data_IF_582072339270
#
_entry.id   IF_582072339270
#
_cell.length_a   1.000
_cell.length_b   1.000
_cell.length_c   1.000
_cell.angle_alpha   90.00
_cell.angle_beta   90.00
_cell.angle_gamma   90.00
#
_symmetry.space_group_name_H-M   'P 1'
#
loop_
_entity.id
_entity.type
_entity.pdbx_description
1 polymer ?
#
# COMPACT_ATOMS: atom_id res chain seq x y z
N UNK A 1 18.77 -12.19 -10.97
CA UNK A 1 17.71 -11.19 -10.81
C UNK A 1 16.91 -11.00 -9.73
N UNK A 2 16.64 -10.20 -9.39
CA UNK A 2 16.13 -9.42 -7.86
C UNK A 2 14.84 -11.34 -7.76
N UNK A 3 14.34 -11.71 -8.83
CA UNK A 3 12.69 -12.26 -8.53
C UNK A 3 13.54 -13.46 -7.80
N UNK A 4 14.76 -13.49 -7.92
CA UNK A 4 15.34 -15.17 -6.85
C UNK A 4 14.99 -14.63 -5.44
N UNK A 5 14.90 -13.58 -4.63
CA UNK A 5 15.09 -13.27 -3.34
C UNK A 5 13.42 -13.29 -2.90
N UNK A 6 12.34 -13.25 -3.26
CA UNK A 6 11.23 -13.51 -2.90
C UNK A 6 10.40 -14.33 -3.48
N UNK A 7 9.22 -14.72 -3.39
CA UNK A 7 8.35 -15.91 -3.45
C UNK A 7 7.04 -14.91 -3.81
N UNK A 8 6.37 -14.82 -4.94
CA UNK A 8 5.32 -14.36 -5.12
C UNK A 8 3.78 -15.50 -5.61
N UNK A 9 3.16 -15.30 -4.46
CA UNK A 9 1.94 -16.17 -4.57
C UNK A 9 0.43 -15.58 -5.11
N UNK A 10 -0.11 -16.52 -5.72
CA UNK A 10 -1.20 -16.13 -6.82
C UNK A 10 -2.62 -16.27 -6.05
N UNK A 11 -2.51 -16.71 -4.70
CA UNK A 11 -3.12 -17.44 -4.26
C UNK A 11 -4.77 -16.84 -4.31
N UNK A 12 -4.59 -15.62 -3.19
CA UNK A 12 -5.86 -14.45 -3.39
C UNK A 12 -6.52 -14.49 -4.99
N UNK A 13 -5.36 -14.08 -5.55
CA UNK A 13 -5.65 -13.51 -7.03
C UNK A 13 -6.65 -14.70 -7.68
N UNK A 14 -6.13 -15.92 -7.44
CA UNK A 14 -6.93 -17.02 -8.27
C UNK A 14 -8.07 -17.13 -7.83
N UNK A 15 -8.39 -17.16 -6.35
CA UNK A 15 -9.65 -17.29 -6.18
C UNK A 15 -10.53 -16.23 -6.35
N UNK A 16 -10.05 -15.18 -6.40
CA UNK A 16 -10.93 -13.82 -6.68
C UNK A 16 -11.49 -14.02 -8.33
N UNK A 17 -10.76 -14.54 -9.48
CA UNK A 17 -10.55 -15.11 -10.51
C UNK A 17 -11.82 -15.95 -10.67
N UNK A 18 -11.52 -17.41 -10.20
CA UNK A 18 -12.43 -18.29 -10.06
C UNK A 18 -13.44 -17.73 -9.26
N UNK A 19 -14.11 -16.63 -8.50
CA UNK A 19 -15.40 -16.03 -8.02
C UNK A 19 -16.04 -15.29 -8.98
N UNK A 20 -15.14 -14.81 -9.68
CA UNK A 20 -15.79 -13.85 -11.32
C UNK A 20 -15.94 -14.67 -12.19
N UNK A 21 -15.50 -15.90 -12.78
CA UNK A 21 -15.79 -16.42 -13.26
C UNK A 21 -16.99 -17.81 -12.71
N UNK A 22 -17.11 -17.75 -12.08
CA UNK A 22 -18.63 -18.58 -10.93
C UNK A 22 -19.50 -17.56 -11.30
N UNK A 23 -19.26 -16.40 -10.94
CA UNK A 23 -20.27 -15.40 -10.80
C UNK A 23 -20.86 -15.22 -12.21
N UNK A 24 -20.10 -15.09 -13.57
CA UNK A 24 -20.41 -14.37 -14.59
C UNK A 24 -21.42 -16.17 -15.08
N UNK A 25 -20.77 -17.28 -14.88
CA UNK A 25 -21.39 -18.43 -15.05
C UNK A 25 -23.28 -18.70 -14.54
N UNK A 26 -23.13 -18.42 -13.31
CA UNK A 26 -24.35 -18.74 -12.16
C UNK A 26 -25.15 -17.35 -12.98
N UNK A 27 -24.89 -16.02 -13.42
CA UNK A 27 -25.76 -15.45 -13.83
C UNK A 27 -26.22 -15.16 -15.30
N UNK A 28 -25.16 -16.25 -16.20
CA UNK A 28 -25.29 -15.94 -17.39
C UNK A 28 -26.98 -15.92 -18.09
N UNK A 29 -27.45 -15.00 -18.63
CA UNK A 29 -28.67 -14.97 -19.45
C UNK A 29 -29.74 -14.62 -18.28
N UNK A 30 -29.16 -14.10 -17.38
CA UNK A 30 -30.15 -13.37 -16.09
C UNK A 30 -30.28 -11.75 -16.70
N UNK A 31 -31.51 -11.19 -16.14
CA UNK A 31 -31.76 -9.95 -16.65
C UNK A 31 -31.21 -9.07 -15.25
N UNK A 32 -30.10 -9.67 -14.69
CA UNK A 32 -29.49 -8.78 -13.22
C UNK A 32 -29.23 -7.46 -13.82
N UNK A 33 -29.16 -6.54 -12.67
CA UNK A 33 -28.50 -5.46 -12.52
C UNK A 33 -27.58 -5.15 -11.79
N UNK A 34 -26.30 -5.62 -12.32
CA UNK A 34 -25.21 -5.76 -11.00
C UNK A 34 -25.37 -3.82 -10.36
N UNK A 35 -24.48 -3.89 -9.11
CA UNK A 35 -24.25 -3.10 -8.27
C UNK A 35 -22.98 -3.25 -7.56
N UNK A 36 -22.19 -2.13 -7.36
CA UNK A 36 -20.70 -2.84 -6.78
C UNK A 36 -21.00 -1.81 -5.36
N UNK A 37 -20.90 -2.61 -3.93
CA UNK A 37 -20.82 -1.92 -2.60
C UNK A 37 -19.59 -1.25 -2.37
N UNK A 38 -18.71 0.01 -2.11
CA UNK A 38 -17.43 0.13 -2.55
C UNK A 38 -16.60 0.82 -3.21
N UNK A 39 -15.96 1.51 -3.31
CA UNK A 39 -15.07 2.52 -4.22
C UNK A 39 -13.31 2.23 -3.94
N UNK A 40 -13.22 0.60 -3.18
CA UNK A 40 -11.36 0.01 -3.17
C UNK A 40 -11.20 -0.19 -4.45
N UNK A 41 -9.57 -0.79 -5.27
CA UNK A 41 -9.02 -1.04 -5.90
C UNK A 41 -9.55 -2.44 -6.05
N UNK A 42 -10.04 -3.31 -4.84
CA UNK A 42 -10.78 -4.71 -5.60
C UNK A 42 -11.88 -4.26 -6.67
N UNK A 43 -13.14 -3.18 -5.68
CA UNK A 43 -14.06 -3.30 -6.39
C UNK A 43 -13.59 -2.42 -8.00
N UNK A 44 -12.46 -1.53 -8.09
CA UNK A 44 -12.02 -0.93 -9.54
C UNK A 44 -11.60 -2.50 -10.27
N UNK A 45 -10.98 -3.55 -9.88
CA UNK A 45 -10.83 -4.88 -10.63
C UNK A 45 -11.85 -5.60 -10.86
N UNK A 46 -13.10 -5.72 -9.67
CA UNK A 46 -14.44 -6.06 -10.44
C UNK A 46 -14.86 -5.65 -11.09
N UNK A 47 -15.25 -3.88 -11.26
CA UNK A 47 -15.83 -3.26 -12.80
C UNK A 47 -14.68 -3.68 -13.65
N UNK A 48 -13.60 -3.69 -13.62
CA UNK A 48 -12.63 -3.84 -14.87
C UNK A 48 -13.12 -5.08 -15.57
N UNK A 49 -12.95 -6.32 -14.69
CA UNK A 49 -13.59 -7.62 -15.14
C UNK A 49 -14.75 -8.07 -15.40
N UNK A 50 -15.63 -7.27 -14.95
CA UNK A 50 -17.22 -7.52 -15.81
C UNK A 50 -17.59 -6.31 -16.88
N UNK A 51 -16.95 -5.74 -17.21
CA UNK A 51 -17.06 -4.30 -18.17
C UNK A 51 -17.92 -5.02 -19.54
N UNK A 52 -17.01 -6.25 -19.81
CA UNK A 52 -17.50 -6.38 -21.49
C UNK A 52 -18.17 -8.22 -21.06
N UNK A 53 -19.18 -7.85 -20.05
CA UNK A 53 -20.17 -9.22 -19.75
C UNK A 53 -21.45 -8.89 -19.35
N UNK A 54 -22.50 -9.30 -19.41
CA UNK A 54 -23.89 -9.44 -19.36
C UNK A 54 -23.95 -8.82 -17.53
N UNK A 55 -23.00 -8.66 -17.07
CA UNK A 55 -23.08 -8.51 -15.55
C UNK A 55 -22.12 -7.03 -15.23
N UNK A 56 -21.95 -6.33 -16.35
CA UNK A 56 -21.28 -5.33 -15.85
C UNK A 56 -22.00 -4.53 -15.42
N UNK A 57 -21.16 -3.39 -14.21
CA UNK A 57 -21.71 -2.69 -13.52
C UNK A 57 -22.06 -1.59 -13.76
N UNK A 58 -23.61 -1.27 -13.03
CA UNK A 58 -24.50 -0.19 -13.58
C UNK A 58 -24.03 0.89 -13.06
N UNK A 59 -23.90 0.53 -11.43
CA UNK A 59 -23.24 2.46 -10.46
C UNK A 59 -22.42 1.40 -9.70
N UNK A 60 -21.90 2.36 -8.71
CA UNK A 60 -21.57 2.15 -7.10
C UNK A 60 -22.30 2.91 -5.95
N UNK A 61 -22.56 2.09 -5.50
CA UNK A 61 -22.97 3.11 -3.47
C UNK A 61 -21.46 2.45 -2.77
N UNK A 62 -21.72 3.62 -1.73
CA UNK A 62 -20.70 4.12 -0.71
C UNK A 62 -21.60 4.76 0.14
N UNK A 63 -20.66 4.06 1.24
CA UNK A 63 -20.81 5.04 2.64
C UNK A 63 -19.82 6.22 2.71
N UNK A 64 -19.09 6.25 2.20
CA UNK A 64 -18.30 7.77 2.41
C UNK A 64 -18.94 8.93 1.82
N UNK A 65 -19.31 9.49 2.73
CA UNK A 65 -20.00 11.02 1.71
C UNK A 65 -18.84 11.68 1.19
N UNK A 66 -17.41 11.71 1.35
CA UNK A 66 -16.78 12.31 0.25
C UNK A 66 -16.95 11.49 -1.10
N UNK A 67 -17.24 10.19 -1.20
CA UNK A 67 -17.25 9.67 -2.59
C UNK A 67 -18.81 9.52 -3.09
N UNK A 68 -19.62 9.75 -2.39
CA UNK A 68 -20.92 10.35 -3.33
C UNK A 68 -21.12 11.15 -3.64
N UNK A 69 -22.16 11.14 -5.22
CA UNK A 69 -22.17 12.41 -6.34
C UNK A 69 -21.22 11.86 -7.10
N UNK A 70 -19.89 11.75 -6.80
CA UNK A 70 -18.58 11.60 -7.74
C UNK A 70 -18.88 10.41 -8.40
N UNK A 71 -18.04 9.91 -9.87
CA UNK A 71 -17.56 9.10 -10.89
C UNK A 71 -16.72 8.69 -10.32
N UNK A 72 -16.62 7.40 -10.23
CA UNK A 72 -15.61 6.51 -9.85
C UNK A 72 -15.50 5.14 -10.88
N UNK A 73 -14.26 4.65 -11.53
CA UNK A 73 -14.13 3.62 -12.50
C UNK A 73 -14.85 3.74 -13.43
N UNK A 74 -15.50 4.88 -13.54
CA UNK A 74 -16.16 5.35 -14.93
C UNK A 74 -17.88 5.15 -14.41
N UNK A 75 -17.95 5.26 -13.22
CA UNK A 75 -19.53 4.76 -12.62
C UNK A 75 -20.08 6.08 -11.39
N UNK A 76 -21.40 6.28 -11.56
CA UNK A 76 -21.36 7.22 -10.52
C UNK A 76 -21.80 6.41 -9.47
N UNK A 77 -21.46 7.39 -8.19
CA UNK A 77 -21.48 6.97 -6.84
C UNK A 77 -22.53 7.21 -6.00
N UNK A 78 -23.59 6.11 -5.48
CA UNK A 78 -24.44 6.59 -4.59
C UNK A 78 -24.22 6.76 -3.55
N UNK A 79 -25.41 7.02 -2.32
CA UNK A 79 -25.50 6.72 -1.29
C UNK A 79 -25.90 5.08 -1.10
N UNK A 80 -25.92 3.93 -0.10
CA UNK A 80 -26.38 3.02 -0.46
C UNK A 80 -27.93 3.19 0.41
N UNK A 81 -28.39 4.56 0.78
CA UNK A 81 -29.95 4.79 1.13
C UNK A 81 -30.81 4.64 -0.19
N UNK A 82 -29.87 5.06 -1.37
CA UNK A 82 -30.61 4.73 -2.61
C UNK A 82 -31.40 3.45 -3.29
N UNK A 83 -30.78 2.10 -2.26
CA UNK A 83 -31.04 0.94 -2.92
C UNK A 83 -32.36 0.72 -1.52
N UNK A 84 -32.60 1.47 -0.51
CA UNK A 84 -33.77 1.23 0.22
C UNK A 84 -34.87 1.83 -0.24
N UNK A 85 -34.74 3.09 -0.71
CA UNK A 85 -35.76 3.88 -1.27
C UNK A 85 -36.34 3.11 -2.61
N UNK A 86 -35.36 2.83 -3.71
CA UNK A 86 -35.67 2.31 -4.76
C UNK A 86 -35.57 0.82 -5.24
N UNK A 87 -36.07 -0.20 -3.95
CA UNK A 87 -36.05 -1.63 -3.67
C UNK A 87 -36.52 -2.27 -4.93
N UNK A 88 -35.39 -3.11 -5.66
CA UNK A 88 -35.75 -3.94 -6.94
C UNK A 88 -34.83 -5.38 -6.79
N UNK A 89 -35.80 -6.30 -6.76
CA UNK A 89 -35.33 -7.81 -6.77
C UNK A 89 -34.77 -8.42 -7.92
N UNK A 90 -34.30 -7.13 -8.93
CA UNK A 90 -33.39 -7.72 -9.93
C UNK A 90 -32.15 -7.15 -9.82
N UNK A 91 -31.75 -6.19 -8.44
CA UNK A 91 -30.27 -6.39 -7.96
C UNK A 91 -29.38 -7.13 -7.63
N UNK A 92 -28.34 -7.15 -8.45
CA UNK A 92 -27.16 -7.85 -7.73
C UNK A 92 -25.75 -7.23 -7.38
N UNK A 93 -25.76 -7.24 -6.26
CA UNK A 93 -25.13 -6.57 -4.93
C UNK A 93 -23.75 -7.25 -5.01
N UNK A 94 -22.63 -6.64 -5.20
CA UNK A 94 -21.53 -7.27 -5.14
C UNK A 94 -20.57 -6.07 -4.45
N UNK A 95 -20.03 -7.17 -3.39
CA UNK A 95 -19.42 -6.99 -1.89
C UNK A 95 -17.55 -7.34 -2.23
N UNK A 96 -16.93 -7.05 -2.26
CA UNK A 96 -15.45 -7.06 -1.78
C UNK A 96 -14.68 -5.73 -0.77
N UNK A 97 -14.44 -6.34 0.22
CA UNK A 97 -14.40 -5.14 1.14
C UNK A 97 -14.32 -5.81 2.50
N UNK A 98 -13.07 -5.14 3.40
CA UNK A 98 -12.79 -5.99 4.98
C UNK A 98 -14.42 -5.58 5.41
N UNK A 99 -15.04 -4.69 5.35
CA UNK A 99 -16.32 -4.69 5.87
C UNK A 99 -17.19 -4.95 5.39
N UNK A 100 -17.09 -6.27 4.85
CA UNK A 100 -18.41 -6.93 4.14
C UNK A 100 -19.57 -7.13 4.96
N UNK A 101 -18.85 -7.91 6.34
CA UNK A 101 -20.04 -8.04 6.96
C UNK A 101 -21.27 -6.74 7.38
N UNK A 102 -20.49 -5.73 7.77
CA UNK A 102 -21.43 -4.73 7.88
C UNK A 102 -22.04 -4.09 6.57
N UNK A 103 -21.50 -4.30 5.77
CA UNK A 103 -21.73 -4.09 4.34
C UNK A 103 -23.24 -4.84 4.44
N UNK A 104 -22.91 -6.32 4.68
CA UNK A 104 -24.21 -6.82 4.21
C UNK A 104 -25.20 -7.04 5.28
N UNK A 105 -25.01 -6.87 6.86
CA UNK A 105 -26.20 -6.35 7.57
C UNK A 105 -27.16 -4.60 7.31
N UNK A 106 -26.22 -3.93 6.76
CA UNK A 106 -27.12 -2.90 6.15
C UNK A 106 -28.15 -3.09 5.24
N UNK A 107 -27.51 -3.92 3.89
CA UNK A 107 -28.29 -4.34 2.75
C UNK A 107 -29.56 -5.12 3.16
N UNK A 108 -29.49 -6.19 4.51
CA UNK A 108 -30.72 -7.00 4.82
C UNK A 108 -31.36 -6.01 5.33
N UNK A 109 -31.20 -4.72 5.90
CA UNK A 109 -32.08 -4.43 6.73
C UNK A 109 -32.80 -3.51 5.53
N UNK A 110 -32.15 -3.10 4.81
CA UNK A 110 -33.03 -2.37 3.55
C UNK A 110 -33.69 -3.93 2.48
N UNK A 111 -34.09 -4.86 3.05
CA UNK A 111 -35.00 -6.03 2.41
C UNK A 111 -33.98 -6.61 1.00
N UNK A 112 -32.75 -6.36 0.96
CA UNK A 112 -31.86 -7.17 0.10
C UNK A 112 -31.16 -8.77 1.14
N UNK A 113 -31.50 -9.63 0.58
CA UNK A 113 -31.37 -10.99 1.33
C UNK A 113 -29.75 -11.26 0.44
N UNK A 114 -28.92 -11.79 1.84
CA UNK A 114 -26.90 -12.59 0.89
C UNK A 114 -27.78 -13.90 0.57
N UNK A 115 -27.17 -14.31 -0.47
CA UNK A 115 -27.10 -15.32 -1.37
C UNK A 115 -27.93 -15.25 -2.31
N UNK A 116 -28.96 -14.84 -2.75
CA UNK A 116 -29.60 -13.86 -3.53
C UNK A 116 -29.63 -12.73 -4.20
N UNK A 117 -29.40 -11.81 -3.41
CA UNK A 117 -29.21 -10.61 -4.19
C UNK A 117 -27.49 -9.99 -3.78
N UNK A 118 -27.21 -10.32 -2.18
CA UNK A 118 -25.75 -9.85 -2.38
C UNK A 118 -25.01 -11.12 -2.22
N UNK A 119 -23.97 -10.66 -2.71
CA UNK A 119 -22.57 -11.76 -3.30
C UNK A 119 -21.42 -10.90 -2.69
N UNK A 120 -20.54 -11.75 -2.39
CA UNK A 120 -19.26 -11.81 -1.65
C UNK A 120 -18.28 -12.28 -2.88
N UNK A 121 -17.71 -11.47 -3.74
CA UNK A 121 -16.75 -11.23 -4.78
C UNK A 121 -15.22 -12.46 -3.61
N UNK A 122 -14.85 -11.94 -2.71
CA UNK A 122 -13.83 -12.13 -1.98
C UNK A 122 -14.07 -12.42 -0.54
N UNK A 123 -13.93 -13.43 0.22
CA UNK A 123 -13.81 -12.76 1.84
C UNK A 123 -12.11 -12.67 1.96
N UNK A 124 -12.34 -10.98 2.07
CA UNK A 124 -10.67 -10.29 2.40
C UNK A 124 -10.25 -11.09 3.97
N UNK A 125 -11.18 -10.56 5.23
CA UNK A 125 -10.44 -10.79 6.32
C UNK A 125 -10.36 -12.29 6.39
N UNK A 126 -10.61 -13.09 5.91
CA UNK A 126 -10.06 -15.00 5.67
C UNK A 126 -8.97 -15.18 4.98
N UNK A 127 -9.00 -14.07 3.84
CA UNK A 127 -7.49 -14.52 3.07
C UNK A 127 -6.42 -13.82 3.36
N UNK A 128 -6.99 -12.47 3.99
CA UNK A 128 -5.69 -11.78 4.91
C UNK A 128 -5.12 -12.36 5.58
N UNK A 129 -6.03 -13.07 6.47
CA UNK A 129 -5.22 -14.43 7.99
C UNK A 129 -4.61 -15.51 7.47
N UNK A 130 -4.89 -15.99 6.13
CA UNK A 130 -4.53 -17.40 5.56
C UNK A 130 -3.03 -17.27 5.00
N UNK A 131 -2.37 -17.78 5.62
CA UNK A 131 -1.08 -18.28 5.10
C UNK A 131 -0.86 -19.51 4.75
N UNK A 132 -1.98 -20.14 4.60
CA UNK A 132 -1.96 -22.08 3.94
C UNK A 132 -1.26 -22.16 3.05
N UNK A 133 -1.14 -21.08 1.94
CA UNK A 133 -0.60 -21.06 0.61
C UNK A 133 1.59 -20.87 0.54
N UNK A 134 1.71 -21.25 1.86
CA UNK A 134 3.62 -20.94 2.28
C UNK A 134 3.28 -21.92 3.39
N UNK A 135 4.42 -23.55 3.12
CA UNK A 135 4.56 -24.00 3.95
C UNK A 135 6.33 -23.54 4.39
N UNK A 136 5.97 -23.61 6.22
CA UNK A 136 6.89 -22.89 7.16
C UNK A 136 7.22 -24.01 7.89
N UNK A 137 7.18 -25.18 7.99
CA UNK A 137 7.68 -26.02 9.24
C UNK A 137 8.80 -26.32 9.30
N UNK A 138 9.45 -26.49 10.53
CA UNK A 138 10.38 -26.60 10.57
C UNK A 138 11.52 -25.05 10.91
N UNK A 139 10.89 -24.27 10.68
CA UNK A 139 11.52 -22.80 10.60
C UNK A 139 11.41 -22.07 12.05
N UNK A 140 12.56 -21.19 12.71
CA UNK A 140 12.34 -20.70 13.62
C UNK A 140 11.56 -18.87 13.02
N UNK A 141 10.34 -18.95 14.04
CA UNK A 141 9.42 -17.82 14.25
C UNK A 141 10.04 -16.66 14.96
N UNK A 142 10.35 -15.68 14.55
CA UNK A 142 10.99 -14.65 15.03
C UNK A 142 9.80 -14.46 15.96
N UNK A 143 10.07 -13.13 17.31
CA UNK A 143 9.46 -12.73 18.23
C UNK A 143 9.65 -11.42 17.80
N UNK A 144 8.88 -10.68 18.29
CA UNK A 144 8.65 -9.04 18.01
C UNK A 144 10.44 -8.25 18.35
N UNK A 145 10.79 -8.76 19.42
CA UNK A 145 12.43 -8.04 19.84
C UNK A 145 12.96 -8.92 18.85
N UNK A 146 12.96 -10.09 17.53
CA UNK A 146 14.24 -10.51 17.20
C UNK A 146 13.82 -9.61 16.04
N UNK A 147 12.12 -9.08 15.47
CA UNK A 147 11.77 -8.86 14.37
C UNK A 147 12.36 -6.99 14.38
N UNK A 148 12.58 -6.44 15.67
CA UNK A 148 13.26 -5.12 15.67
C UNK A 148 14.39 -5.29 15.92
N UNK A 149 15.69 -6.15 16.08
CA UNK A 149 17.09 -6.64 16.00
C UNK A 149 17.24 -6.56 14.18
N UNK A 150 16.54 -7.34 13.77
CA UNK A 150 16.42 -7.46 12.40
C UNK A 150 16.90 -6.04 11.47
N UNK A 151 15.47 -5.39 12.06
CA UNK A 151 15.62 -3.70 11.43
C UNK A 151 16.43 -3.33 11.78
N UNK A 152 17.17 -2.86 13.18
CA UNK A 152 17.75 -1.92 13.04
C UNK A 152 19.26 -2.61 12.56
N UNK A 153 19.43 -3.51 12.01
CA UNK A 153 20.29 -4.31 11.51
C UNK A 153 20.57 -3.52 9.98
N UNK A 154 19.54 -3.61 9.20
CA UNK A 154 18.74 -2.96 8.01
C UNK A 154 19.01 -1.69 7.77
N UNK A 155 18.80 -0.60 9.28
CA UNK A 155 19.10 0.54 9.52
C UNK A 155 20.53 1.02 9.58
N UNK A 156 21.56 0.36 10.44
CA UNK A 156 22.64 0.03 10.09
C UNK A 156 23.81 0.06 8.90
N UNK A 157 22.99 -0.65 8.03
CA UNK A 157 22.94 -0.95 6.72
C UNK A 157 23.33 0.39 5.97
N UNK A 158 21.76 0.58 6.22
CA UNK A 158 21.39 1.91 5.39
C UNK A 158 22.71 3.13 5.62
N UNK A 159 22.83 3.13 6.84
CA UNK A 159 23.84 4.48 7.71
C UNK A 159 25.21 3.97 6.63
N UNK A 160 25.78 2.88 6.67
CA UNK A 160 26.61 2.67 6.38
C UNK A 160 27.00 2.87 5.00
N UNK A 161 25.76 2.67 4.03
CA UNK A 161 25.65 3.26 2.84
C UNK A 161 25.50 5.00 2.44
N UNK A 162 24.88 5.49 3.28
CA UNK A 162 24.92 6.95 3.70
C UNK A 162 26.52 7.09 3.58
N UNK A 163 27.29 6.93 4.81
CA UNK A 163 28.30 7.83 4.76
C UNK A 163 29.14 7.08 3.66
N UNK A 164 29.43 5.92 3.34
CA UNK A 164 30.48 5.36 2.69
C UNK A 164 29.93 6.26 1.00
N UNK A 165 29.12 6.09 0.46
CA UNK A 165 28.19 6.55 -1.00
C UNK A 165 27.49 7.64 -0.92
N UNK A 166 27.15 9.09 0.69
CA UNK A 166 27.04 9.90 0.41
C UNK A 166 25.52 9.87 0.25
N UNK A 167 24.66 9.03 0.57
CA UNK A 167 22.99 8.63 0.15
C UNK A 167 22.17 9.49 1.66
N UNK A 168 21.31 10.29 0.97
CA UNK A 168 20.40 10.82 1.78
C UNK A 168 19.60 10.11 2.25
N UNK A 169 19.07 10.02 3.08
CA UNK A 169 17.54 9.69 3.94
C UNK A 169 17.62 10.72 5.50
N UNK A 170 16.10 10.26 5.63
CA UNK A 170 15.31 11.22 6.45
C UNK A 170 14.62 9.75 7.26
N UNK A 171 14.63 9.78 8.69
CA UNK A 171 13.74 9.03 9.05
C UNK A 171 12.09 9.26 8.93
N UNK A 172 11.05 8.77 8.87
CA UNK A 172 10.06 9.00 8.48
C UNK A 172 8.13 8.37 9.26
N UNK A 173 7.40 9.22 9.53
CA UNK A 173 6.58 8.82 10.07
C UNK A 173 6.53 8.27 11.47
N UNK A 174 6.20 7.52 12.18
CA UNK A 174 6.11 6.61 12.59
C UNK A 174 7.88 5.84 13.53
N UNK A 175 8.47 6.27 12.38
CA UNK A 175 10.13 6.18 12.44
C UNK A 175 10.71 7.68 13.26
N UNK A 176 10.23 8.47 12.47
CA UNK A 176 10.82 9.98 13.14
C UNK A 176 10.27 10.39 14.46
N UNK A 177 8.94 10.04 14.73
CA UNK A 177 8.52 10.18 15.68
C UNK A 177 9.08 10.06 16.96
N UNK A 178 9.26 8.37 16.40
CA UNK A 178 10.18 7.67 17.69
C UNK A 178 11.25 7.95 18.19
N UNK A 179 11.74 7.98 17.23
CA UNK A 179 13.55 9.08 17.06
C UNK A 179 13.22 10.46 18.45
N UNK A 180 12.10 11.07 17.80
CA UNK A 180 12.46 12.70 18.44
C UNK A 180 11.55 12.35 20.29
N UNK A 181 10.40 11.12 20.17
CA UNK A 181 9.70 11.24 21.14
C UNK A 181 10.32 10.23 22.39
N UNK A 182 11.05 9.39 21.77
CA UNK A 182 10.75 7.94 22.60
C UNK A 182 12.20 7.81 22.40
N UNK A 183 13.27 8.26 21.36
CA UNK A 183 14.71 7.67 21.34
C UNK A 183 14.63 6.27 20.73
N UNK A 184 14.11 5.96 20.00
CA UNK A 184 13.81 4.54 19.71
C UNK A 184 12.38 3.68 18.76
N UNK A 185 11.98 2.72 18.57
CA UNK A 185 10.52 2.44 18.83
C UNK A 185 9.26 3.11 19.40
N UNK A 186 8.62 3.45 18.75
CA UNK A 186 7.36 3.75 19.82
C UNK A 186 6.65 2.81 20.54
N UNK A 187 6.53 1.71 21.76
CA UNK A 187 6.51 0.94 22.51
C UNK A 187 5.43 -0.17 21.29
N UNK A 188 4.05 0.78 21.02
CA UNK A 188 3.27 -0.23 20.19
C UNK A 188 3.54 -0.55 18.19
N UNK A 189 4.68 0.21 17.95
CA UNK A 189 5.09 0.33 16.54
C UNK A 189 5.91 -0.70 16.15
N UNK A 190 5.48 -1.38 15.11
CA UNK A 190 6.04 -2.39 14.23
C UNK A 190 7.08 -2.31 13.09
N UNK A 191 6.94 -1.33 12.61
CA UNK A 191 7.99 -0.87 11.28
C UNK A 191 8.61 -0.11 11.30
N UNK A 192 9.15 0.47 10.39
CA UNK A 192 10.19 1.25 10.59
C UNK A 192 10.42 2.08 8.94
N UNK A 193 10.03 3.19 9.13
CA UNK A 193 9.68 3.78 7.17
C UNK A 193 11.10 4.79 7.61
N UNK A 194 10.89 4.87 6.30
CA UNK A 194 12.95 5.82 5.68
C UNK A 194 12.32 6.69 4.65
N UNK A 195 12.51 7.95 4.15
CA UNK A 195 12.32 9.06 3.45
C UNK A 195 13.94 9.10 2.51
N UNK A 196 13.27 8.56 1.28
CA UNK A 196 15.40 8.67 0.02
C UNK A 196 14.81 9.42 -0.93
N UNK A 197 15.48 10.29 -1.09
CA UNK A 197 15.52 11.31 -2.47
C UNK A 197 15.62 10.22 -3.73
N UNK A 198 14.88 10.11 -4.59
CA UNK A 198 14.59 9.31 -5.90
C UNK A 198 16.07 9.74 -6.54
N UNK A 199 16.63 10.14 -6.83
CA UNK A 199 18.10 10.10 -7.25
C UNK A 199 19.39 9.06 -6.21
N UNK A 200 19.31 9.32 -5.08
CA UNK A 200 19.67 8.70 -3.75
C UNK A 200 19.20 6.99 -3.46
N UNK A 201 17.67 7.09 -3.65
CA UNK A 201 17.17 5.85 -3.84
C UNK A 201 17.54 4.74 -5.21
N UNK A 202 17.50 5.21 -6.01
CA UNK A 202 18.09 4.89 -7.18
C UNK A 202 19.62 4.29 -7.43
N UNK A 203 20.41 4.97 -6.75
CA UNK A 203 21.69 4.74 -6.56
C UNK A 203 21.65 3.59 -5.44
N UNK A 204 20.92 3.57 -4.18
CA UNK A 204 20.99 2.72 -3.39
C UNK A 204 20.83 1.20 -4.00
N UNK A 205 19.39 0.92 -4.90
CA UNK A 205 19.45 0.12 -5.61
C UNK A 205 20.55 -0.30 -6.31
N UNK A 206 21.21 0.15 -7.27
CA UNK A 206 22.50 0.05 -7.83
C UNK A 206 23.56 -0.53 -6.59
N UNK A 207 23.67 0.26 -5.66
CA UNK A 207 25.09 0.12 -5.06
C UNK A 207 24.62 -1.70 -3.91
N UNK A 208 23.51 -1.78 -3.48
CA UNK A 208 22.99 -3.26 -3.32
C UNK A 208 22.64 -4.19 -4.02
N UNK A 209 22.52 -4.19 -5.47
CA UNK A 209 22.50 -5.21 -6.87
C UNK A 209 23.36 -6.00 -5.99
N UNK A 210 24.50 -6.39 -5.74
CA UNK A 210 25.39 -7.19 -5.39
C UNK A 210 25.77 -7.35 -3.87
N UNK A 211 24.90 -7.29 -3.13
CA UNK A 211 24.80 -7.40 -1.59
C UNK A 211 23.97 -8.27 -1.77
N UNK A 212 25.40 -9.87 -0.89
CA UNK A 212 24.86 -10.99 -0.40
C UNK A 212 23.33 -10.95 0.77
N UNK A 213 23.35 -10.04 1.44
CA UNK A 213 22.04 -9.83 2.72
C UNK A 213 21.37 -9.15 2.32
N UNK A 214 21.78 -7.84 2.02
CA UNK A 214 21.00 -6.86 1.87
C UNK A 214 20.25 -6.27 0.62
N UNK A 215 18.78 -6.28 0.19
CA UNK A 215 18.88 -5.77 -1.26
C UNK A 215 16.98 -5.00 -0.85
N UNK A 216 17.24 -4.06 -2.20
CA UNK A 216 16.05 -2.92 -2.53
C UNK A 216 15.07 -3.84 -3.02
N UNK A 217 13.93 -4.07 -2.62
CA UNK A 217 12.68 -4.70 -3.79
C UNK A 217 11.78 -3.33 -3.79
N UNK A 218 11.48 -3.06 -5.12
CA UNK A 218 10.72 -1.76 -5.78
C UNK A 218 10.67 -1.81 -7.03
N UNK A 219 9.42 -1.08 -7.42
CA UNK A 219 8.80 -1.29 -8.74
C UNK A 219 9.90 -0.66 -9.81
N UNK A 220 11.11 -0.23 -9.24
CA UNK A 220 12.28 0.64 -10.45
C UNK A 220 13.18 -1.24 -10.76
N UNK A 221 12.89 -1.92 -10.30
CA UNK A 221 13.48 -3.38 -10.23
C UNK A 221 13.00 -4.82 -10.47
N UNK A 222 11.48 -4.17 -10.43
CA UNK A 222 10.80 -5.91 -10.47
C UNK A 222 9.67 -5.52 -11.14
N UNK A 223 9.35 -6.46 -11.85
CA UNK A 223 8.28 -6.68 -12.61
C UNK A 223 6.63 -6.68 -11.86
N UNK A 224 6.25 -6.13 -10.64
CA UNK A 224 5.45 -6.27 -9.87
C UNK A 224 5.29 -4.68 -9.08
N UNK A 225 4.26 -4.24 -8.96
CA UNK A 225 3.91 -3.18 -8.36
C UNK A 225 3.04 -3.21 -6.72
N UNK A 226 3.54 -2.91 -5.81
CA UNK A 226 2.78 -3.76 -4.72
C UNK A 226 1.75 -2.44 -3.90
N UNK A 227 1.49 -1.89 -4.52
CA UNK A 227 0.16 -0.89 -4.31
C UNK A 227 0.51 0.50 -3.21
N UNK A 228 2.05 0.66 -2.55
CA UNK A 228 2.30 0.95 -1.90
C UNK A 228 3.24 2.42 -1.74
N UNK A 229 3.65 2.46 -3.18
CA UNK A 229 4.08 3.70 -3.71
C UNK A 229 5.85 3.91 -2.98
N UNK A 230 5.93 2.42 -2.28
CA UNK A 230 7.48 2.34 -1.42
C UNK A 230 7.98 1.15 -1.74
N UNK A 231 9.50 0.83 -1.42
CA UNK A 231 10.27 -0.37 -1.70
C UNK A 231 10.59 -0.50 -0.30
N UNK A 232 11.02 -1.98 -0.45
CA UNK A 232 11.34 -2.64 0.65
C UNK A 232 12.80 -2.71 0.68
N UNK A 233 14.23 -2.50 1.72
CA UNK A 233 15.00 -2.73 1.66
C UNK A 233 14.88 -4.15 2.92
N UNK A 234 15.48 -5.18 2.83
CA UNK A 234 15.26 -5.96 3.43
C UNK A 234 16.84 -6.81 3.36
N UNK A 235 16.45 -8.17 4.41
CA UNK A 235 17.50 -8.73 5.23
C UNK A 235 17.27 -10.44 4.71
N UNK A 236 18.06 -10.89 3.35
CA UNK A 236 17.52 -12.15 2.95
C UNK A 236 17.76 -13.46 3.38
N UNK A 237 18.53 -13.37 4.83
CA UNK A 237 18.27 -14.19 5.60
C UNK A 237 17.24 -14.57 6.61
N UNK A 238 16.29 -13.54 6.22
CA UNK A 238 15.11 -14.12 6.90
C UNK A 238 13.62 -14.17 5.86
N UNK A 239 12.56 -14.42 6.22
CA UNK A 239 11.53 -14.88 5.32
C UNK A 239 10.47 -14.05 6.23
N UNK A 240 9.88 -13.00 5.78
CA UNK A 240 8.49 -12.11 5.93
C UNK A 240 7.21 -12.47 5.10
N UNK A 241 6.34 -13.33 5.21
CA UNK A 241 5.06 -13.35 4.70
C UNK A 241 4.25 -12.49 5.05
N UNK A 242 4.28 -11.83 3.62
CA UNK A 242 3.07 -10.48 3.61
C UNK A 242 1.99 -11.08 2.96
N UNK A 243 0.58 -10.46 3.23
CA UNK A 243 -0.69 -10.76 2.50
C UNK A 243 -0.95 -9.68 1.77
N UNK A 244 -0.60 -9.02 0.61
CA UNK A 244 -1.37 -7.64 -0.27
C UNK A 244 -2.47 -8.34 -1.58
N UNK A 245 -3.53 -8.06 -1.16
CA UNK A 245 -4.54 -8.21 -2.01
C UNK A 245 -3.90 -7.35 -3.38
N UNK A 246 -3.98 -8.07 -5.10
CA UNK A 246 -4.08 -9.45 -5.01
C UNK A 246 -2.87 -10.44 -5.20
N UNK A 247 -1.98 -10.01 -4.48
CA UNK A 247 -0.59 -11.08 -4.36
C UNK A 247 -0.40 -10.95 -2.89
N UNK A 248 0.32 -12.23 -2.69
CA UNK A 248 0.77 -12.45 -1.40
C UNK A 248 2.55 -12.77 -1.92
N UNK A 249 2.94 -12.26 -0.84
CA UNK A 249 4.72 -11.85 -1.50
C UNK A 249 5.28 -12.60 -0.13
N UNK A 250 6.23 -13.39 -0.10
CA UNK A 250 7.25 -13.93 0.68
C UNK A 250 8.46 -13.31 0.53
N UNK A 251 8.84 -12.57 1.41
CA UNK A 251 9.85 -10.95 1.28
C UNK A 251 11.59 -11.80 2.43
N UNK A 252 11.96 -10.74 2.76
CA UNK A 252 12.90 -11.07 3.80
C UNK A 252 12.21 -9.65 4.62
N UNK A 253 12.23 -9.84 6.17
CA UNK A 253 12.14 -8.51 7.10
C UNK A 253 12.98 -7.54 6.14
N UNK A 254 11.94 -6.69 6.34
CA UNK A 254 12.49 -5.22 5.69
C UNK A 254 12.01 -4.23 6.71
N UNK A 255 12.53 -2.76 6.26
CA UNK A 255 12.24 -1.42 6.10
C UNK A 255 11.73 -0.53 4.87
N UNK A 256 10.68 0.00 5.26
CA UNK A 256 10.38 0.81 4.28
C UNK A 256 10.87 1.97 3.87
N UNK A 257 11.22 2.20 2.51
CA UNK A 257 11.80 3.04 1.70
C UNK A 257 11.12 3.90 0.98
N UNK A 258 10.18 5.31 1.36
CA UNK A 258 9.63 5.85 0.17
C UNK A 258 10.65 6.92 -0.14
N UNK A 259 10.54 6.37 -1.84
CA UNK A 259 11.07 7.42 -2.29
C UNK A 259 10.26 9.05 -2.41
N UNK A 260 11.57 10.19 -2.35
CA UNK A 260 10.75 11.13 -2.61
C UNK A 260 10.81 12.12 -4.11
N UNK A 261 9.53 12.08 -4.61
CA UNK A 261 10.07 12.99 -5.76
C UNK A 261 9.58 14.21 -6.04
N UNK A 262 10.32 15.32 -7.10
CA UNK A 262 9.95 16.29 -7.20
C UNK A 262 8.14 16.89 -7.29
N UNK A 263 8.21 17.52 -7.14
CA UNK A 263 6.39 17.91 -7.12
C UNK A 263 6.48 19.44 -7.57
N UNK A 264 5.50 19.28 -8.96
CA UNK A 264 5.18 20.98 -9.43
C UNK A 264 4.89 21.78 -8.19
N UNK A 265 5.68 23.34 -8.22
CA UNK A 265 4.31 24.09 -7.32
C UNK A 265 3.15 24.83 -7.51
N UNK A 266 2.99 24.62 -8.61
CA UNK A 266 1.54 25.37 -9.46
C UNK A 266 0.82 24.22 -8.84
N UNK A 267 -0.26 24.97 -8.33
CA UNK A 267 -1.21 24.40 -7.80
C UNK A 267 -1.92 23.47 -8.72
N UNK A 268 -2.19 24.26 -10.02
CA UNK A 268 -3.25 23.53 -11.07
C UNK A 268 -2.15 22.13 -11.37
N UNK A 269 -0.73 22.31 -11.91
CA UNK A 269 0.05 21.68 -12.10
C UNK A 269 0.22 20.02 -11.51
N UNK A 270 0.57 20.82 -10.32
CA UNK A 270 0.62 19.97 -8.97
C UNK A 270 -0.95 18.81 -8.79
N UNK A 271 -1.76 19.34 -9.10
CA UNK A 271 -3.33 18.68 -9.07
C UNK A 271 -3.53 17.47 -10.03
N UNK A 272 -2.97 18.20 -11.34
CA UNK A 272 -2.87 17.46 -12.59
C UNK A 272 -1.75 16.04 -12.28
N UNK A 273 -0.36 16.36 -11.73
CA UNK A 273 0.34 15.80 -11.43
C UNK A 273 -0.29 14.46 -10.81
N UNK A 274 -0.75 14.63 -9.51
CA UNK A 274 -1.17 13.80 -8.41
C UNK A 274 -2.68 13.05 -8.84
N UNK A 275 -3.20 13.64 -10.03
CA UNK A 275 -4.37 12.90 -10.61
C UNK A 275 -3.87 11.99 -11.55
N UNK A 276 -2.42 11.80 -12.48
CA UNK A 276 -1.97 11.10 -13.45
C UNK A 276 -1.15 10.10 -12.56
N UNK A 277 -0.83 10.37 -11.58
CA UNK A 277 0.03 9.67 -11.12
C UNK A 277 -1.09 8.50 -9.94
N UNK A 278 -1.93 8.68 -9.90
CA UNK A 278 -3.58 8.27 -9.39
C UNK A 278 -3.39 6.95 -10.10
N UNK A 279 -4.12 7.49 -11.57
CA UNK A 279 -4.47 6.99 -12.96
C UNK A 279 -3.37 5.61 -13.15
N UNK A 280 -2.10 6.28 -13.32
CA UNK A 280 -1.10 5.28 -13.44
C UNK A 280 -1.30 4.19 -12.34
N UNK A 281 -0.95 4.48 -10.85
CA UNK A 281 -0.98 3.24 -10.33
C UNK A 281 -2.05 2.44 -10.18
N UNK A 282 -3.04 2.41 -10.20
CA UNK A 282 -4.61 2.55 -10.32
C UNK A 282 -4.15 1.06 -11.63
N UNK A 283 -4.01 1.54 -12.53
CA UNK A 283 -3.37 0.34 -13.91
C UNK A 283 -2.10 -0.56 -13.46
N UNK A 284 -1.61 0.04 -12.84
CA UNK A 284 -0.43 -0.92 -11.78
C UNK A 284 -1.05 -2.14 -11.41
N UNK A 285 -2.70 -1.47 -10.27
CA UNK A 285 -2.89 -2.71 -9.20
C UNK A 285 -3.68 -3.72 -9.81
N UNK A 286 -4.70 -2.86 -10.96
CA UNK A 286 -6.12 -3.76 -12.02
C UNK A 286 -5.22 -4.84 -12.72
N UNK A 287 -4.33 -4.42 -13.21
CA UNK A 287 -3.52 -5.45 -14.49
C UNK A 287 -3.02 -6.95 -13.82
N UNK A 288 -4.05 -7.62 -14.26
CA UNK A 288 -3.81 -8.95 -14.42
C UNK A 288 -2.72 -10.08 -15.07
N UNK A 289 -2.97 -9.64 -16.23
CA UNK A 289 -1.45 -9.68 -17.35
C UNK A 289 -0.14 -9.55 -16.89
N UNK A 290 0.78 -9.87 -16.78
CA UNK A 290 2.14 -10.20 -16.60
C UNK A 290 2.47 -8.57 -17.36
N UNK A 291 2.24 -8.50 -19.04
CA UNK A 291 2.59 -7.58 -20.31
C UNK A 291 1.88 -5.73 -19.34
N UNK A 292 0.82 -6.44 -19.41
CA UNK A 292 -0.11 -5.04 -19.18
C UNK A 292 0.50 -4.69 -17.66
N UNK A 293 0.70 -5.16 -16.60
CA UNK A 293 1.36 -4.64 -15.39
C UNK A 293 2.85 -4.04 -15.85
N UNK A 294 3.72 -4.71 -16.29
CA UNK A 294 4.81 -4.20 -16.68
C UNK A 294 4.71 -2.85 -17.23
N UNK A 295 4.06 -2.53 -18.35
CA UNK A 295 3.92 -1.54 -19.30
C UNK A 295 3.34 -0.76 -18.46
N UNK A 296 2.53 -1.06 -17.22
CA UNK A 296 1.75 -0.06 -16.63
C UNK A 296 3.04 0.61 -15.84
N UNK A 297 4.05 -0.11 -14.98
CA UNK A 297 4.87 0.12 -14.09
C UNK A 297 5.55 0.68 -14.57
N UNK A 298 6.28 0.87 -16.16
CA UNK A 298 7.15 1.40 -16.72
C UNK A 298 6.62 2.64 -17.15
N UNK A 299 5.23 2.88 -17.30
CA UNK A 299 4.56 4.44 -17.65
C UNK A 299 4.93 5.20 -16.28
N UNK A 300 4.15 4.69 -15.25
CA UNK A 300 4.51 4.74 -13.92
C UNK A 300 5.83 5.85 -13.50
N UNK A 301 6.85 4.75 -13.31
CA UNK A 301 7.99 5.37 -13.46
C UNK A 301 8.65 6.10 -13.87
N UNK A 302 8.44 6.63 -15.44
CA UNK A 302 8.50 7.07 -16.61
C UNK A 302 8.03 8.71 -16.37
N UNK A 303 6.55 8.45 -15.65
CA UNK A 303 6.42 9.78 -15.29
C UNK A 303 6.61 10.82 -14.04
N UNK A 304 6.48 9.44 -12.99
CA UNK A 304 7.18 10.21 -11.18
C UNK A 304 8.50 10.59 -11.41
N UNK A 305 9.16 10.39 -12.86
CA UNK A 305 10.92 11.07 -12.79
C UNK A 305 10.62 12.47 -13.94
N UNK A 306 9.66 12.96 -14.06
CA UNK A 306 9.82 14.06 -14.77
C UNK A 306 9.89 15.26 -14.58
N UNK A 307 9.60 15.51 -12.88
CA UNK A 307 10.27 16.52 -12.33
C UNK A 307 11.63 16.05 -11.35
N UNK A 308 12.70 16.48 -11.56
CA UNK A 308 13.88 16.90 -11.01
C UNK A 308 13.96 17.43 -9.49
N UNK A 309 14.30 16.31 -7.85
CA UNK A 309 14.37 16.44 -6.94
C UNK A 309 15.21 17.47 -6.64
N UNK A 310 16.20 17.72 -7.55
CA UNK A 310 17.19 18.75 -6.79
C UNK A 310 16.66 20.08 -7.05
N UNK A 311 16.18 20.06 -8.09
CA UNK A 311 16.16 21.16 -8.71
C UNK A 311 14.39 22.02 -8.03
N UNK A 312 13.68 21.10 -7.80
CA UNK A 312 12.17 21.41 -7.43
C UNK A 312 12.09 22.26 -5.74
N UNK A 313 11.22 22.50 -5.40
CA UNK A 313 11.23 23.48 -4.09
C UNK A 313 10.37 22.66 -3.06
N UNK A 314 9.24 21.84 -4.05
CA UNK A 314 8.53 20.99 -3.22
C UNK A 314 9.00 19.50 -3.74
N UNK A 315 9.01 18.51 -2.58
CA UNK A 315 8.95 17.10 -3.02
C UNK A 315 8.20 16.53 -1.89
N UNK A 316 7.96 15.25 -2.55
CA UNK A 316 7.04 14.07 -1.74
C UNK A 316 6.72 13.21 -1.95
N UNK A 317 6.33 11.99 -1.52
CA UNK A 317 5.59 10.83 -2.06
C UNK A 317 3.99 10.71 -2.20
N UNK A 318 3.39 10.78 -3.81
CA UNK A 318 2.26 10.91 -4.35
C UNK A 318 1.24 9.97 -4.12
N UNK A 319 1.92 8.55 -4.44
CA UNK A 319 1.80 7.42 -4.57
C UNK A 319 0.62 6.67 -3.06
N UNK A 320 1.18 7.04 -2.29
CA UNK A 320 -0.08 6.64 -1.30
C UNK A 320 -0.96 7.70 -1.08
N UNK A 321 -2.39 6.91 -0.98
CA UNK A 321 -3.75 7.84 -0.86
C UNK A 321 -3.83 8.70 0.82
N UNK A 322 -3.59 7.26 1.49
CA UNK A 322 -3.19 8.17 3.28
C UNK A 322 -2.52 9.22 3.33
N UNK A 323 -1.09 9.47 2.58
CA UNK A 323 -0.56 10.63 2.71
C UNK A 323 -0.34 11.70 1.85
N UNK A 324 -1.53 12.22 1.42
CA UNK A 324 -2.01 13.45 0.96
C UNK A 324 -1.15 14.15 1.86
N UNK A 325 -0.83 14.30 2.99
CA UNK A 325 0.26 15.32 3.63
C UNK A 325 1.77 15.41 3.60
N UNK A 326 2.12 14.05 2.79
CA UNK A 326 3.50 14.00 2.15
C UNK A 326 4.23 14.68 1.12
N UNK A 327 4.10 15.85 1.40
CA UNK A 327 4.25 16.95 0.12
C UNK A 327 5.02 18.31 1.33
N UNK A 328 6.33 18.47 0.87
CA UNK A 328 7.00 19.30 1.66
C UNK A 328 7.52 20.37 1.26
N UNK A 329 7.95 21.55 1.65
CA UNK A 329 9.05 22.28 1.17
C UNK A 329 10.16 21.87 1.62
N UNK A 330 11.11 21.50 0.61
CA UNK A 330 12.53 20.72 0.37
C UNK A 330 13.59 20.95 1.54
N UNK A 331 13.27 21.99 2.10
CA UNK A 331 13.94 22.90 2.83
C UNK A 331 13.91 22.37 4.67
N UNK A 332 12.55 21.87 4.76
CA UNK A 332 12.62 21.15 5.40
C UNK A 332 12.76 19.67 5.93
N UNK A 333 12.98 19.08 5.02
CA UNK A 333 13.97 18.26 5.41
C UNK A 333 15.79 18.58 5.57
N UNK A 334 16.15 19.85 4.72
CA UNK A 334 17.39 19.88 4.63
C UNK A 334 18.41 19.07 4.21
N UNK A 335 19.47 19.13 5.15
CA UNK A 335 20.58 18.10 5.19
C UNK A 335 20.74 17.37 5.90
N UNK A 336 19.29 17.18 6.71
CA UNK A 336 19.19 16.08 7.70
C UNK A 336 19.77 16.31 9.00
N UNK A 337 19.26 15.93 10.57
CA UNK A 337 19.15 16.43 11.96
C UNK A 337 20.07 14.51 12.46
N UNK A 338 20.86 14.11 13.00
CA UNK A 338 21.16 13.05 13.25
C UNK A 338 20.45 12.75 15.17
N UNK A 339 19.41 11.94 15.37
CA UNK A 339 18.90 12.09 15.80
C UNK A 339 19.32 10.36 16.59
N UNK A 340 19.25 10.16 17.91
CA UNK A 340 19.42 8.64 18.42
C UNK A 340 17.77 8.11 18.33
N UNK A 341 17.77 6.99 17.94
CA UNK A 341 17.47 5.65 17.45
C UNK A 341 17.57 4.39 18.23
N UNK A 342 17.16 4.17 19.24
CA UNK A 342 17.45 3.03 19.81
C UNK A 342 19.23 3.00 20.36
N UNK A 343 20.25 2.21 19.61
CA UNK A 343 21.65 2.53 20.00
C UNK A 343 22.31 3.07 18.64
N UNK A 344 21.48 3.56 17.99
CA UNK A 344 22.27 4.39 16.18
C UNK A 344 21.65 5.89 16.35
N UNK A 345 22.35 6.33 15.43
CA UNK A 345 22.25 7.54 15.26
C UNK A 345 21.62 8.20 14.00
N UNK A 346 20.51 8.26 13.91
CA UNK A 346 20.36 8.01 12.53
C UNK A 346 19.54 9.87 12.31
N UNK A 347 19.46 9.97 10.56
CA UNK A 347 18.88 10.98 10.40
C UNK A 347 17.49 11.50 10.16
N UNK A 348 17.10 12.37 10.65
CA UNK A 348 15.75 12.87 10.73
C UNK A 348 15.52 14.42 10.21
N UNK A 349 14.22 14.79 9.36
CA UNK A 349 14.31 15.66 8.72
C UNK A 349 14.82 16.93 9.74
N UNK A 350 15.74 18.21 9.41
CA UNK A 350 16.62 19.19 10.03
C UNK A 350 15.26 19.86 10.37
N UNK A 351 14.26 20.33 9.63
CA UNK A 351 13.07 20.90 10.43
C UNK A 351 11.81 20.23 11.54
N UNK A 352 12.64 19.32 11.60
CA UNK A 352 11.93 17.79 12.53
C UNK A 352 10.40 18.30 13.23
N UNK A 353 10.26 19.43 13.80
CA UNK A 353 9.47 20.38 14.20
C UNK A 353 8.26 20.01 13.15
N UNK A 354 8.69 21.55 12.52
CA UNK A 354 7.41 21.83 11.22
C UNK A 354 7.24 20.43 10.53
N UNK A 355 7.94 19.49 10.33
CA UNK A 355 7.74 18.01 9.57
C UNK A 355 6.93 17.14 10.73
N UNK A 356 7.05 17.09 11.78
CA UNK A 356 5.66 16.19 12.03
C UNK A 356 5.14 16.78 12.91
N UNK A 357 4.89 18.05 12.90
CA UNK A 357 3.22 18.76 12.97
C UNK A 357 2.70 18.44 11.83
N UNK A 358 3.50 18.59 10.40
CA UNK A 358 2.63 18.63 9.38
C UNK A 358 1.83 17.24 9.28
N UNK A 359 2.46 16.21 9.82
CA UNK A 359 1.81 14.64 9.59
C UNK A 359 0.63 14.81 11.01
N UNK A 360 1.18 15.09 11.97
CA UNK A 360 0.34 14.34 13.52
C UNK A 360 -0.28 15.53 14.21
N UNK A 361 0.34 16.88 13.74
CA UNK A 361 -0.14 17.98 15.03
C UNK A 361 0.27 17.99 15.82
N UNK A 362 -0.31 18.39 17.16
CA UNK A 362 0.65 17.61 18.71
C UNK A 362 0.93 16.12 18.72
N UNK A 363 2.11 16.51 18.15
CA UNK A 363 2.67 14.75 17.87
C UNK A 363 2.95 14.11 19.48
N UNK A 364 3.53 15.01 20.24
CA UNK A 364 4.00 15.03 22.09
C UNK A 364 2.93 14.40 22.08
N UNK A 365 1.87 14.61 22.53
CA UNK A 365 0.51 14.15 22.74
C UNK A 365 0.24 12.57 22.39
N UNK A 366 0.55 11.46 23.18
CA UNK A 366 0.13 10.34 23.28
C UNK A 366 -1.45 10.43 22.99
N UNK A 367 -1.63 8.98 22.00
CA UNK A 367 -2.84 8.51 21.46
C UNK A 367 -3.66 8.08 22.74
N UNK A 368 -4.78 7.87 22.61
CA UNK A 368 -5.95 6.75 23.47
C UNK A 368 -5.45 5.54 23.67
N UNK A 369 -5.04 5.15 24.82
CA UNK A 369 -4.41 3.79 25.13
C UNK A 369 -5.46 2.64 24.41
N UNK A 370 -6.60 2.68 24.21
CA UNK A 370 -7.06 1.85 23.06
C UNK A 370 -6.83 1.43 21.49
N UNK A 371 -5.84 2.89 21.21
CA UNK A 371 -5.26 2.94 19.58
C UNK A 371 -3.81 2.94 19.87
N UNK A 372 -3.34 2.41 20.91
CA UNK A 372 -1.45 1.90 21.16
C UNK A 372 -1.91 0.66 20.71
N UNK A 373 -1.44 -0.03 19.52
CA UNK A 373 -2.01 -1.36 19.35
C UNK A 373 -0.54 -1.20 17.66
N UNK A 374 0.10 -2.19 17.53
CA UNK A 374 0.54 -2.35 16.07
C UNK A 374 -0.43 -2.56 14.90
N UNK A 375 0.06 -2.10 13.81
CA UNK A 375 -0.75 -2.43 12.79
C UNK A 375 -0.58 -3.81 11.91
N UNK A 376 0.37 -4.68 12.19
CA UNK A 376 1.03 -4.99 10.97
C UNK A 376 1.13 -6.50 11.68
N UNK A 377 0.95 -7.74 11.12
CA UNK A 377 0.49 -9.27 11.35
C UNK A 377 1.55 -9.94 10.26
N UNK A 378 2.89 -9.49 10.49
CA UNK A 378 3.35 -10.13 9.53
C UNK A 378 4.34 -11.53 10.20
N UNK A 379 4.27 -12.71 9.74
CA UNK A 379 5.02 -13.76 10.17
C UNK A 379 6.61 -13.83 9.65
N UNK A 380 7.40 -13.85 10.45
CA UNK A 380 8.65 -13.83 9.96
C UNK A 380 10.01 -15.25 10.37
N UNK A 381 10.42 -15.19 10.07
CA UNK A 381 11.26 -16.48 9.95
C UNK A 381 12.58 -15.90 9.56
N UNK A 382 13.66 -17.13 10.14
CA UNK A 382 15.04 -17.18 9.52
C UNK A 382 14.94 -18.51 8.71
N UNK A 383 16.00 -18.00 7.82
CA UNK A 383 16.52 -19.08 7.02
C UNK A 383 17.55 -19.41 8.04
N UNK A 384 17.54 -21.01 7.72
CA UNK A 384 18.33 -21.99 7.89
C UNK A 384 20.35 -21.07 7.55
#
# INVERSE_FOLDING_TARGET
MINDYFQIHKYALNIFLKNIDTLISKYKGTKKECIMFGTSIIAEMVVDQLKDTELKISFIIDNAKSRQGMEVYGKKVYAPERLKAEYNDNYLILIASSFQDEMIKQLESYGYMYGKHIVKIIDLPELMNDYSYVDRTGLHRLSQDEVKKVQLNILKKLKECSIEYGIRYYLHAGTALGAVRHRGYIPWDDDVDVFVPIDDYLKLIHILENDKRYKIISQFNTDYYYGWGFGYMIDCNTICDVNKFPIQISLGQSIDLFPLYGIPEDEREKDIYINTVKNLESKCLISIKDEDRINAINKLNKFLLNYNYNECKLVGNVLMPAFVNDIYEKDILGNGLEMQFENLLLNIPEKHDLFLKQLYGDYMQLPPVEKRKGEHFYHTYFKE
#
